data_IF_296491416620
#
_entry.id   IF_296491416620
#
_cell.length_a   1.000
_cell.length_b   1.000
_cell.length_c   1.000
_cell.angle_alpha   90.00
_cell.angle_beta   90.00
_cell.angle_gamma   90.00
#
_symmetry.space_group_name_H-M   'P 1'
#
loop_
_entity.id
_entity.type
_entity.pdbx_description
1 polymer ?
#
# COMPACT_ATOMS: atom_id res chain seq x y z
N UNK A 1 -25.27 -40.29 0.59
CA UNK A 1 -23.61 -40.62 1.36
C UNK A 1 -23.58 -39.06 2.11
N UNK A 2 -23.52 -39.21 3.96
CA UNK A 2 -23.23 -38.20 3.95
C UNK A 2 -21.13 -38.45 4.40
N UNK A 3 -20.99 -37.53 4.63
CA UNK A 3 -19.68 -37.48 5.04
C UNK A 3 -19.00 -37.28 6.35
N UNK A 4 -18.56 -38.16 7.29
CA UNK A 4 -18.76 -38.34 8.76
C UNK A 4 -17.87 -37.02 9.09
N UNK A 5 -18.30 -36.61 10.29
CA UNK A 5 -17.80 -35.21 11.26
C UNK A 5 -17.41 -34.25 10.19
N UNK A 6 -18.38 -34.18 9.32
CA UNK A 6 -18.48 -32.73 9.05
C UNK A 6 -19.76 -31.41 9.84
N UNK A 7 -20.31 -31.95 10.46
CA UNK A 7 -21.05 -31.63 11.78
C UNK A 7 -21.28 -31.72 12.96
N UNK A 8 -20.57 -33.51 13.64
CA UNK A 8 -20.09 -33.61 14.64
C UNK A 8 -18.97 -33.87 15.23
N UNK A 9 -18.48 -33.33 16.06
CA UNK A 9 -17.12 -33.48 16.78
C UNK A 9 -16.40 -34.87 16.40
N UNK A 10 -15.08 -35.08 15.88
CA UNK A 10 -14.49 -36.69 16.46
C UNK A 10 -14.20 -36.51 17.49
N UNK A 11 -14.36 -37.40 18.11
CA UNK A 11 -13.84 -38.20 19.16
C UNK A 11 -12.39 -37.94 19.83
N UNK A 12 -11.61 -37.85 18.78
CA UNK A 12 -10.17 -37.83 19.02
C UNK A 12 -9.90 -35.99 19.45
N UNK A 13 -10.20 -35.05 18.35
CA UNK A 13 -9.68 -33.91 18.56
C UNK A 13 -10.86 -32.99 19.23
N UNK A 14 -12.24 -33.63 19.22
CA UNK A 14 -12.87 -32.21 19.69
C UNK A 14 -13.86 -31.71 18.84
N UNK A 15 -13.53 -31.36 17.82
CA UNK A 15 -13.51 -30.16 16.34
C UNK A 15 -13.97 -31.74 15.38
N UNK A 16 -15.22 -30.49 14.63
CA UNK A 16 -15.25 -31.18 13.42
C UNK A 16 -14.34 -31.01 11.95
N UNK A 17 -14.05 -31.59 10.87
CA UNK A 17 -13.19 -31.45 9.87
C UNK A 17 -12.99 -30.19 9.63
N UNK A 18 -14.47 -29.42 9.39
CA UNK A 18 -13.80 -28.25 8.47
C UNK A 18 -13.77 -27.63 9.41
N UNK A 19 -13.58 -27.35 10.39
CA UNK A 19 -12.44 -26.42 11.66
C UNK A 19 -11.14 -26.72 11.80
N UNK A 20 -10.68 -28.09 11.48
CA UNK A 20 -9.44 -28.26 10.94
C UNK A 20 -9.44 -27.50 9.68
N UNK A 21 -9.80 -27.56 8.60
CA UNK A 21 -9.46 -27.54 7.61
C UNK A 21 -9.10 -25.85 7.33
N UNK A 22 -10.35 -25.25 8.44
CA UNK A 22 -9.63 -23.51 8.51
C UNK A 22 -8.44 -23.49 8.67
N UNK A 23 -8.06 -24.23 9.91
CA UNK A 23 -6.66 -24.01 10.43
C UNK A 23 -5.63 -24.24 9.88
N UNK A 24 -5.80 -25.18 8.99
CA UNK A 24 -4.64 -25.48 8.14
C UNK A 24 -4.64 -24.46 6.81
N UNK A 25 -5.54 -23.59 6.60
CA UNK A 25 -6.03 -22.87 5.31
C UNK A 25 -4.87 -21.49 5.92
N UNK A 26 -5.50 -21.20 7.30
CA UNK A 26 -4.60 -20.20 7.39
C UNK A 26 -3.49 -20.20 8.24
N UNK A 27 -3.15 -21.12 8.69
CA UNK A 27 -1.35 -22.00 8.37
C UNK A 27 -0.81 -21.80 7.02
N UNK A 28 -1.25 -22.09 5.95
CA UNK A 28 -1.05 -21.37 4.82
C UNK A 28 -0.67 -20.15 4.40
N UNK A 29 -2.20 -19.43 4.82
CA UNK A 29 -1.67 -18.11 4.53
C UNK A 29 -0.86 -17.31 5.28
N UNK A 30 -0.36 -17.54 6.36
CA UNK A 30 0.77 -17.06 7.01
C UNK A 30 1.85 -17.41 6.24
N UNK A 31 2.32 -18.84 6.15
CA UNK A 31 3.53 -19.09 5.59
C UNK A 31 3.17 -18.23 3.89
N UNK A 32 2.50 -18.09 3.10
CA UNK A 32 2.78 -17.22 2.01
C UNK A 32 3.13 -15.46 2.04
N UNK A 33 1.99 -15.40 3.81
CA UNK A 33 2.73 -13.93 3.53
C UNK A 33 3.92 -13.62 4.75
N UNK A 34 4.84 -14.67 5.10
CA UNK A 34 5.92 -14.59 5.70
C UNK A 34 7.19 -15.23 4.05
N UNK A 35 6.48 -15.67 3.27
CA UNK A 35 7.64 -15.30 1.93
C UNK A 35 7.75 -13.81 1.72
N UNK A 36 6.48 -13.45 1.83
CA UNK A 36 6.46 -12.07 1.34
C UNK A 36 6.88 -10.45 2.46
N UNK A 37 6.77 -10.98 3.20
CA UNK A 37 7.60 -10.29 4.30
C UNK A 37 9.19 -10.83 4.48
N UNK A 38 9.70 -11.78 3.90
CA UNK A 38 10.82 -12.12 4.01
C UNK A 38 11.67 -11.50 2.59
N UNK A 39 10.56 -11.62 1.23
CA UNK A 39 11.38 -10.80 0.37
C UNK A 39 11.26 -9.17 0.77
N UNK A 40 10.51 -8.46 1.43
CA UNK A 40 10.74 -7.33 1.94
C UNK A 40 12.06 -6.89 2.32
N UNK A 41 12.65 -7.77 3.52
CA UNK A 41 13.56 -7.71 4.52
C UNK A 41 14.29 -8.02 3.69
N UNK A 42 14.86 -9.27 2.41
CA UNK A 42 16.25 -9.19 2.02
C UNK A 42 16.39 -8.14 0.81
N UNK A 43 15.38 -7.37 0.09
CA UNK A 43 15.54 -6.09 -0.68
C UNK A 43 15.54 -4.95 0.05
N UNK A 44 15.68 -5.00 1.44
CA UNK A 44 15.47 -3.65 2.09
C UNK A 44 17.04 -3.65 3.12
N UNK A 45 17.62 -4.77 3.20
CA UNK A 45 19.00 -5.06 3.48
C UNK A 45 19.91 -5.57 2.38
N UNK A 46 19.19 -5.50 1.37
CA UNK A 46 20.35 -6.19 0.29
C UNK A 46 20.46 -4.58 -0.53
N UNK A 47 19.70 -3.57 -0.60
CA UNK A 47 19.22 -2.31 -1.43
C UNK A 47 20.98 -1.57 -0.72
N UNK A 48 21.78 -0.91 -1.99
CA UNK A 48 23.26 -0.44 -1.56
C UNK A 48 22.26 1.47 -0.86
N UNK A 49 23.30 1.50 0.00
CA UNK A 49 22.79 3.46 0.82
C UNK A 49 22.13 4.19 -0.39
N UNK A 50 21.12 4.47 0.13
CA UNK A 50 20.82 5.55 -0.62
C UNK A 50 19.80 5.00 -1.76
N UNK A 51 20.21 3.69 -1.84
CA UNK A 51 18.82 3.23 -3.37
C UNK A 51 17.36 3.01 -2.74
N UNK A 52 17.14 2.74 -1.56
CA UNK A 52 15.84 2.43 -0.86
C UNK A 52 14.87 3.71 -1.34
N UNK A 53 13.68 3.65 -1.60
CA UNK A 53 12.85 4.40 -1.62
C UNK A 53 12.10 4.87 -0.19
N UNK A 54 12.43 6.24 -0.17
CA UNK A 54 11.60 7.05 1.42
C UNK A 54 10.67 7.57 0.49
N UNK A 55 9.76 7.97 1.98
CA UNK A 55 9.14 9.19 1.54
C UNK A 55 7.59 8.87 0.78
N UNK A 56 7.40 7.86 -0.05
CA UNK A 56 6.66 7.40 -0.62
C UNK A 56 5.13 7.01 -0.07
N UNK A 57 4.83 7.16 1.07
CA UNK A 57 3.82 6.52 2.01
C UNK A 57 3.42 7.98 2.80
N UNK A 58 2.29 7.79 2.38
CA UNK A 58 0.88 8.82 3.02
C UNK A 58 0.70 8.43 4.44
N UNK A 59 1.36 8.65 5.65
CA UNK A 59 0.85 7.76 6.88
C UNK A 59 0.04 8.21 7.31
N UNK A 60 -1.10 9.58 7.42
CA UNK A 60 -2.39 9.73 8.11
C UNK A 60 -3.21 8.57 6.78
N UNK A 61 -3.18 8.60 5.83
CA UNK A 61 -4.49 8.36 4.92
C UNK A 61 -3.79 6.45 5.67
N UNK A 62 -3.31 6.24 5.59
CA UNK A 62 -2.33 4.83 6.05
C UNK A 62 -3.12 4.44 7.15
N UNK A 63 -2.72 5.16 8.43
CA UNK A 63 -3.46 5.30 9.47
C UNK A 63 -5.12 4.73 9.66
N UNK A 64 -5.53 5.85 9.08
CA UNK A 64 -7.18 5.71 8.85
C UNK A 64 -7.47 4.33 8.25
N UNK A 65 -6.52 3.85 7.44
CA UNK A 65 -7.01 2.77 6.63
C UNK A 65 -7.05 1.50 7.48
N UNK A 66 -6.11 1.83 7.99
CA UNK A 66 -5.64 0.95 9.12
C UNK A 66 -6.65 0.88 10.66
N UNK A 67 -7.01 1.71 10.95
CA UNK A 67 -8.13 2.30 11.72
C UNK A 67 -9.66 1.09 11.23
N UNK A 68 -9.64 1.95 10.23
CA UNK A 68 -10.95 0.90 9.38
C UNK A 68 -10.87 -0.43 9.27
N UNK A 69 -9.91 -0.72 9.11
CA UNK A 69 -9.51 -2.82 9.48
C UNK A 69 -9.64 -2.98 10.65
N UNK A 70 -9.53 -2.38 11.91
CA UNK A 70 -9.52 -2.53 13.40
C UNK A 70 -10.65 -2.78 13.51
N UNK A 71 -11.54 -1.17 13.35
CA UNK A 71 -13.10 -1.36 13.16
C UNK A 71 -13.78 -2.53 12.49
N UNK A 72 -13.27 -3.01 11.46
CA UNK A 72 -13.95 -3.96 10.69
C UNK A 72 -14.04 -5.24 11.47
N UNK A 73 -12.86 -5.33 11.77
CA UNK A 73 -12.58 -6.80 13.01
C UNK A 73 -13.70 -6.87 14.32
N UNK A 74 -13.66 -5.96 14.99
CA UNK A 74 -14.76 -5.45 15.90
C UNK A 74 -16.33 -5.46 15.61
N UNK A 75 -16.58 -5.65 14.35
CA UNK A 75 -17.83 -5.81 13.55
C UNK A 75 -17.91 -6.65 13.40
N UNK A 76 -17.19 -7.50 13.02
CA UNK A 76 -17.32 -9.21 13.20
C UNK A 76 -17.17 -9.48 14.00
N UNK A 77 -16.74 -9.48 15.30
CA UNK A 77 -17.08 -10.09 16.68
C UNK A 77 -18.38 -9.70 17.11
N UNK A 78 -18.52 -8.80 16.93
CA UNK A 78 -20.67 -8.59 17.53
C UNK A 78 -21.03 -9.13 16.87
N UNK A 79 -20.91 -9.63 15.32
CA UNK A 79 -21.82 -10.04 14.62
C UNK A 79 -22.12 -11.50 14.77
N UNK A 80 -20.73 -12.00 15.15
CA UNK A 80 -20.58 -13.23 15.73
C UNK A 80 -21.61 -13.56 17.12
N UNK A 81 -21.14 -12.26 18.00
CA UNK A 81 -22.14 -12.81 19.53
C UNK A 81 -23.34 -12.52 19.32
N UNK A 82 -23.87 -11.64 18.29
CA UNK A 82 -25.14 -11.50 18.29
C UNK A 82 -25.79 -12.53 17.89
N UNK A 83 -25.30 -13.54 16.68
CA UNK A 83 -25.59 -14.80 16.37
C UNK A 83 -26.18 -15.87 17.74
N UNK A 84 -24.64 -15.80 18.39
CA UNK A 84 -25.02 -16.82 19.84
C UNK A 84 -26.31 -16.56 20.90
N UNK A 85 -26.45 -14.62 20.25
CA UNK A 85 -27.80 -14.24 21.78
C UNK A 85 -29.05 -14.50 20.55
N UNK A 86 -29.39 -15.42 19.30
CA UNK A 86 -30.28 -15.34 18.93
C UNK A 86 -30.45 -14.05 17.92
N UNK A 87 -29.99 -13.17 18.30
CA UNK A 87 -30.29 -11.17 17.32
C UNK A 87 -30.02 -11.27 15.89
N UNK A 88 -30.80 -11.73 15.15
CA UNK A 88 -30.67 -11.98 13.37
C UNK A 88 -30.81 -10.49 13.09
N UNK A 89 -30.80 -9.52 13.43
CA UNK A 89 -31.60 -7.97 13.26
C UNK A 89 -30.35 -7.53 13.35
N UNK A 90 -29.09 -7.96 14.68
CA UNK A 90 -28.19 -7.05 15.22
C UNK A 90 -26.73 -7.83 14.03
N UNK A 91 -27.47 -9.16 13.72
CA UNK A 91 -26.17 -9.80 13.60
C UNK A 91 -26.08 -9.19 12.04
N UNK A 92 -27.67 -8.83 11.14
CA UNK A 92 -27.24 -8.30 9.94
C UNK A 92 -26.42 -7.23 9.38
N UNK A 93 -27.19 -5.99 10.53
CA UNK A 93 -26.34 -5.14 10.93
C UNK A 93 -24.69 -4.75 10.90
N UNK A 94 -24.42 -5.69 11.45
CA UNK A 94 -23.16 -5.84 12.39
C UNK A 94 -22.65 -6.03 10.59
N UNK A 95 -22.88 -7.27 10.00
CA UNK A 95 -21.98 -7.94 8.74
C UNK A 95 -22.35 -6.67 7.76
N UNK A 96 -23.16 -6.55 7.73
CA UNK A 96 -23.28 -5.02 6.60
C UNK A 96 -22.44 -4.26 7.08
N UNK A 97 -22.25 -3.72 8.45
CA UNK A 97 -20.97 -2.55 8.75
C UNK A 97 -19.69 -3.27 7.92
N UNK A 98 -19.45 -4.17 8.36
CA UNK A 98 -18.59 -5.44 7.72
C UNK A 98 -17.88 -5.01 6.69
N UNK A 99 -19.12 -5.39 5.79
CA UNK A 99 -18.81 -5.20 4.24
C UNK A 99 -18.69 -3.81 3.82
N UNK A 100 -19.37 -2.68 4.49
CA UNK A 100 -19.02 -1.24 4.54
C UNK A 100 -17.29 -0.81 4.47
N UNK A 101 -16.89 -1.26 5.29
CA UNK A 101 -15.66 -0.99 6.33
C UNK A 101 -14.49 -1.76 4.81
N UNK A 102 -14.52 -3.21 4.63
CA UNK A 102 -14.39 -3.37 3.13
C UNK A 102 -14.11 -2.86 1.66
N UNK A 103 -15.53 -1.98 1.31
CA UNK A 103 -15.27 -1.66 0.44
C UNK A 103 -14.61 -0.06 0.62
N UNK A 104 -14.84 0.12 2.41
CA UNK A 104 -13.82 1.51 2.23
C UNK A 104 -12.48 1.67 2.26
N UNK A 105 -12.21 0.44 2.54
CA UNK A 105 -10.67 -0.12 2.35
C UNK A 105 -10.27 -0.14 0.87
N UNK A 106 -10.53 -1.06 0.25
CA UNK A 106 -10.53 -1.17 -1.08
C UNK A 106 -10.28 0.16 -1.39
N UNK A 107 -12.01 0.85 -1.37
CA UNK A 107 -11.67 2.41 -2.53
C UNK A 107 -10.42 3.22 -1.54
N UNK A 108 -9.76 3.25 -0.52
CA UNK A 108 -8.97 4.40 -0.16
C UNK A 108 -7.56 3.86 -0.76
N UNK A 109 -7.34 2.36 -0.54
CA UNK A 109 -6.31 1.55 -1.35
C UNK A 109 -5.98 2.03 -2.98
N UNK A 110 -7.25 1.66 -3.83
CA UNK A 110 -6.93 2.11 -5.00
C UNK A 110 -7.17 4.21 -5.49
N UNK A 111 -7.22 4.75 -4.38
CA UNK A 111 -6.91 5.99 -4.48
C UNK A 111 -5.04 5.86 -4.44
N UNK A 112 -4.83 5.64 -3.38
CA UNK A 112 -3.50 5.59 -3.00
C UNK A 112 -2.58 4.96 -3.93
N UNK A 113 -3.05 3.70 -4.58
CA UNK A 113 -1.96 3.10 -5.58
C UNK A 113 -2.15 3.51 -6.92
N UNK A 114 -3.17 4.45 -7.57
CA UNK A 114 -3.42 5.18 -8.53
C UNK A 114 -2.46 6.39 -8.59
N UNK A 115 -2.17 7.33 -6.88
CA UNK A 115 -1.48 7.64 -6.79
C UNK A 115 0.13 7.70 -7.17
N UNK A 116 0.41 6.38 -6.76
CA UNK A 116 1.87 5.84 -6.93
C UNK A 116 1.95 5.46 -8.39
N UNK A 117 0.93 5.01 -9.32
CA UNK A 117 1.44 4.70 -10.61
C UNK A 117 1.46 5.81 -11.03
N UNK A 118 1.17 7.46 -10.84
CA UNK A 118 1.12 8.38 -11.67
C UNK A 118 2.41 9.24 -11.20
N UNK A 119 3.55 8.73 -10.11
CA UNK A 119 4.74 9.16 -9.86
C UNK A 119 5.39 8.83 -10.58
N UNK A 120 6.18 9.81 -11.12
CA UNK A 120 7.41 10.02 -12.35
C UNK A 120 8.47 10.81 -11.51
N UNK A 121 9.79 10.47 -11.81
CA UNK A 121 11.20 10.46 -11.21
C UNK A 121 12.11 11.01 -12.41
N UNK A 122 12.14 11.78 -12.82
CA UNK A 122 12.96 12.88 -14.11
C UNK A 122 14.21 13.05 -13.54
N UNK A 123 15.59 12.42 -14.43
CA UNK A 123 17.02 12.90 -14.21
C UNK A 123 17.05 14.18 -15.49
N UNK A 124 17.69 15.15 -15.04
CA UNK A 124 17.50 16.56 -16.04
C UNK A 124 19.00 16.39 -16.46
N UNK A 125 19.64 17.33 -17.52
CA UNK A 125 21.05 17.30 -18.07
C UNK A 125 22.02 18.21 -16.80
N UNK A 126 21.58 19.04 -16.05
CA UNK A 126 22.00 19.82 -15.40
C UNK A 126 22.46 18.82 -13.89
N UNK A 127 21.99 17.88 -14.03
CA UNK A 127 22.15 16.80 -12.89
C UNK A 127 21.39 16.98 -12.00
N UNK A 128 19.95 17.19 -12.01
CA UNK A 128 19.03 17.64 -10.97
C UNK A 128 18.12 16.21 -11.02
N UNK A 129 17.44 16.25 -10.35
CA UNK A 129 16.14 14.99 -10.33
C UNK A 129 14.96 15.38 -9.77
N UNK A 130 14.14 15.68 -10.53
CA UNK A 130 12.38 16.41 -10.50
C UNK A 130 11.91 14.67 -9.98
N UNK A 131 11.04 14.51 -9.13
CA UNK A 131 9.92 13.87 -8.68
C UNK A 131 8.66 14.88 -8.49
N UNK A 132 7.72 14.09 -9.17
CA UNK A 132 6.41 14.74 -9.31
C UNK A 132 5.25 13.44 -9.83
N UNK A 133 4.34 14.23 -9.94
CA UNK A 133 2.74 13.53 -10.42
C UNK A 133 2.79 14.14 -11.91
N UNK A 134 3.01 13.43 -13.45
CA UNK A 134 2.33 13.86 -14.40
C UNK A 134 1.30 14.29 -14.66
N UNK A 135 1.18 15.65 -14.99
CA UNK A 135 -0.17 16.18 -15.64
C UNK A 135 -0.44 16.41 -17.16
N UNK A 136 0.70 16.60 -17.60
CA UNK A 136 0.73 16.43 -19.10
C UNK A 136 1.97 15.74 -19.90
N UNK A 137 1.73 15.40 -20.80
CA UNK A 137 3.03 14.94 -21.69
C UNK A 137 2.62 15.27 -23.00
N UNK A 138 3.62 16.19 -23.87
CA UNK A 138 3.79 16.19 -25.19
C UNK A 138 4.65 15.94 -25.79
N UNK A 139 5.10 15.92 -27.23
CA UNK A 139 6.25 15.87 -27.98
C UNK A 139 7.03 16.56 -27.23
N UNK A 140 7.07 17.82 -26.59
CA UNK A 140 7.94 18.30 -26.48
C UNK A 140 8.54 18.73 -24.89
N UNK A 141 7.22 18.43 -24.38
CA UNK A 141 7.62 18.87 -22.59
C UNK A 141 6.72 17.85 -22.04
N UNK A 142 6.79 17.76 -20.72
CA UNK A 142 6.09 17.30 -19.67
C UNK A 142 6.14 18.06 -18.22
N UNK A 143 5.05 18.17 -18.04
CA UNK A 143 4.77 18.63 -16.67
C UNK A 143 4.18 18.13 -15.32
N UNK A 144 5.29 18.39 -14.29
CA UNK A 144 5.26 17.58 -12.93
C UNK A 144 4.52 18.49 -12.08
N UNK A 145 3.53 18.27 -11.39
CA UNK A 145 2.85 18.71 -10.34
C UNK A 145 3.42 18.29 -9.09
N UNK A 146 3.60 18.85 -7.87
CA UNK A 146 4.08 19.39 -6.99
C UNK A 146 5.74 18.54 -6.89
N UNK A 147 6.54 19.41 -7.90
CA UNK A 147 7.55 19.00 -8.46
C UNK A 147 8.60 19.01 -7.28
N UNK A 148 9.62 18.69 -6.42
CA UNK A 148 10.44 18.36 -5.48
C UNK A 148 12.13 17.91 -6.27
N UNK A 149 12.73 18.86 -6.40
CA UNK A 149 13.62 19.24 -7.29
C UNK A 149 14.90 18.96 -6.27
N UNK A 150 15.83 17.95 -6.38
CA UNK A 150 16.96 17.71 -5.83
C UNK A 150 18.53 17.37 -6.51
N UNK A 151 19.86 17.21 -6.23
CA UNK A 151 20.80 17.05 -7.03
C UNK A 151 20.90 15.42 -7.40
N UNK A 152 21.11 14.79 -8.38
CA UNK A 152 21.08 13.77 -8.71
C UNK A 152 22.41 13.30 -8.56
N UNK A 153 22.32 12.53 -7.29
CA UNK A 153 24.20 12.29 -7.19
C UNK A 153 24.44 10.93 -7.39
N UNK A 154 25.23 10.86 -8.14
CA UNK A 154 26.00 9.71 -9.50
C UNK A 154 25.77 8.13 -8.65
N UNK A 155 24.70 7.34 -9.06
CA UNK A 155 24.77 6.02 -7.91
C UNK A 155 23.63 6.11 -6.71
N UNK A 156 22.73 7.41 -6.58
CA UNK A 156 22.20 7.35 -5.54
C UNK A 156 20.64 7.50 -5.84
N UNK A 157 19.81 6.54 -5.44
CA UNK A 157 17.87 7.07 -5.53
C UNK A 157 17.30 7.65 -5.29
N UNK A 158 18.10 8.78 -4.41
CA UNK A 158 17.69 9.35 -3.11
C UNK A 158 17.11 11.01 -3.59
N UNK A 159 16.31 11.19 -2.57
CA UNK A 159 16.06 13.01 -2.45
C UNK A 159 16.90 13.10 -1.34
N UNK A 160 17.94 13.94 -1.54
CA UNK A 160 18.51 14.49 -0.07
C UNK A 160 18.30 15.20 1.16
N UNK A 161 16.53 15.36 0.84
CA UNK A 161 16.05 15.55 1.91
C UNK A 161 16.00 15.00 3.25
N UNK A 162 15.74 13.83 3.78
CA UNK A 162 15.45 12.93 4.83
C UNK A 162 16.86 13.19 5.79
N UNK A 163 18.18 13.46 5.23
CA UNK A 163 19.25 14.21 6.25
C UNK A 163 19.29 15.58 6.73
N UNK A 164 18.33 16.13 6.03
CA UNK A 164 18.31 17.81 6.25
C UNK A 164 16.82 18.28 6.87
N UNK A 165 16.01 17.59 6.55
CA UNK A 165 14.13 17.65 6.97
C UNK A 165 14.48 17.21 8.28
N UNK A 166 15.05 16.33 8.92
CA UNK A 166 15.87 15.61 10.42
C UNK A 166 15.81 17.58 11.41
N UNK A 167 16.71 18.50 10.10
CA UNK A 167 17.06 19.74 11.06
C UNK A 167 15.91 20.86 10.55
N UNK A 168 15.37 20.28 9.75
CA UNK A 168 14.10 22.01 9.13
C UNK A 168 13.01 21.97 9.21
N UNK A 169 12.25 21.86 10.14
CA UNK A 169 10.70 21.56 9.90
C UNK A 169 9.90 22.02 9.02
N UNK A 170 8.88 21.38 8.90
CA UNK A 170 7.58 21.96 7.98
C UNK A 170 7.66 23.23 7.37
N UNK A 171 7.67 22.84 6.07
CA UNK A 171 7.22 23.68 4.98
C UNK A 171 7.05 22.80 3.85
N UNK A 172 5.52 22.64 4.01
CA UNK A 172 4.60 22.11 2.84
C UNK A 172 4.55 23.44 2.04
N UNK A 173 5.65 23.81 1.33
CA UNK A 173 5.23 24.36 -0.13
C UNK A 173 4.77 23.92 -1.25
N UNK A 174 3.60 24.19 -1.41
CA UNK A 174 2.75 24.63 -2.93
C UNK A 174 3.33 24.54 -3.78
N UNK A 175 4.35 23.84 -4.21
CA UNK A 175 5.43 24.19 -5.73
C UNK A 175 4.21 24.31 -6.77
N UNK A 176 4.53 25.03 -7.26
CA UNK A 176 3.69 25.00 -8.94
C UNK A 176 4.04 24.44 -9.41
N UNK A 177 3.12 23.94 -10.53
CA UNK A 177 3.41 22.90 -11.92
C UNK A 177 5.02 23.36 -12.72
N UNK A 178 5.57 22.56 -12.57
CA UNK A 178 7.02 22.76 -13.44
C UNK A 178 6.80 21.94 -14.34
N UNK A 179 6.98 23.01 -16.05
CA UNK A 179 7.12 22.24 -16.75
C UNK A 179 8.68 22.07 -17.36
N UNK A 180 8.81 20.83 -17.59
CA UNK A 180 10.39 20.26 -18.16
C UNK A 180 10.22 20.23 -19.19
N UNK A 181 11.45 20.38 -20.65
CA UNK A 181 11.25 20.24 -21.79
C UNK A 181 12.30 18.63 -21.72
N UNK A 182 11.63 17.77 -22.81
CA UNK A 182 11.98 16.85 -22.70
C UNK A 182 13.64 16.49 -23.29
N UNK A 183 14.06 17.51 -23.88
CA UNK A 183 15.47 18.09 -24.54
C UNK A 183 16.70 17.79 -23.16
N UNK A 184 15.80 18.26 -21.94
CA UNK A 184 16.73 18.54 -21.02
C UNK A 184 16.86 17.04 -19.95
N UNK A 185 15.83 15.73 -20.53
CA UNK A 185 15.94 15.10 -19.39
C UNK A 185 17.08 13.57 -19.73
N UNK A 186 17.20 13.56 -19.17
CA UNK A 186 18.57 12.45 -19.49
C UNK A 186 18.08 11.20 -18.81
N UNK A 187 17.43 10.87 -18.12
CA UNK A 187 16.91 9.60 -17.75
C UNK A 187 15.41 9.85 -16.78
N UNK A 188 14.38 8.94 -17.57
CA UNK A 188 12.88 8.65 -16.76
C UNK A 188 13.17 7.46 -16.28
N UNK A 189 12.33 7.55 -15.21
CA UNK A 189 11.79 5.93 -14.94
C UNK A 189 10.67 6.72 -14.08
N UNK A 190 10.01 5.89 -14.50
CA UNK A 190 8.17 5.87 -14.27
C UNK A 190 8.03 4.42 -13.45
N UNK A 191 7.42 4.01 -12.29
CA UNK A 191 6.93 2.79 -11.92
C UNK A 191 5.55 2.50 -12.14
N UNK A 192 4.74 2.93 -13.16
CA UNK A 192 3.38 2.79 -13.44
C UNK A 192 3.55 1.61 -14.59
N UNK A 193 2.62 0.87 -15.03
CA UNK A 193 2.67 -0.32 -15.73
C UNK A 193 2.42 0.26 -17.35
N UNK A 194 2.48 1.69 -17.70
CA UNK A 194 2.93 1.88 -18.56
C UNK A 194 4.65 2.57 -19.16
N UNK A 195 5.57 2.25 -18.09
CA UNK A 195 6.98 2.08 -18.11
C UNK A 195 7.48 1.74 -19.05
N UNK A 196 7.11 1.18 -20.18
CA UNK A 196 7.74 0.40 -21.01
C UNK A 196 6.91 0.21 -22.51
N UNK A 197 6.03 1.04 -22.50
CA UNK A 197 4.84 1.48 -23.12
C UNK A 197 5.15 2.98 -24.43
#
# INVERSE_FOLDING_TARGET
MEVPYTVENRPDTGLYNAKVGIWLFLASEVMLFGALFSSYILLRVGALDGHWPTELLNVPIGTVNTMVLILSSVTVVMAWASLKLNDFKKFKMYQLATVICACMFVLIKSYEYRDKFTHHDVVLADGMRVDGHLVEETDEYIILSHPVSYPAVKGIGYRPTAIKEAEHGDDHHHTEDRKIMLADIVKRTTWGPWANT
#
